data_IF_991624883232
#
_entry.id   IF_991624883232
#
_cell.length_a   1.000
_cell.length_b   1.000
_cell.length_c   1.000
_cell.angle_alpha   90.00
_cell.angle_beta   90.00
_cell.angle_gamma   90.00
#
_symmetry.space_group_name_H-M   'P 1'
#
loop_
_entity.id
_entity.type
_entity.pdbx_description
1 polymer ?
#
# COMPACT_ATOMS: atom_id res chain seq x y z
N UNK A 1 3.65 -10.79 -4.74
CA UNK A 1 3.71 -9.85 -4.13
C UNK A 1 3.36 -8.36 -4.90
N UNK A 2 3.33 -8.75 -6.23
CA UNK A 2 2.97 -7.50 -7.10
C UNK A 2 1.50 -7.31 -6.88
N UNK A 3 0.46 -8.63 -6.63
CA UNK A 3 -0.92 -8.24 -6.31
C UNK A 3 -1.24 -7.26 -4.79
N UNK A 4 -0.90 -7.71 -3.64
CA UNK A 4 -0.76 -7.34 -2.51
C UNK A 4 -0.11 -5.55 -2.27
N UNK A 5 0.88 -5.39 -3.13
CA UNK A 5 1.54 -4.09 -3.30
C UNK A 5 0.54 -3.57 -3.63
N UNK A 6 -0.35 -3.80 -5.04
CA UNK A 6 -1.37 -2.92 -5.45
C UNK A 6 -2.48 -2.79 -4.62
N UNK A 7 -2.76 -3.68 -4.01
CA UNK A 7 -4.37 -3.70 -3.02
C UNK A 7 -3.95 -2.87 -1.81
N UNK A 8 -2.73 -2.53 -1.58
CA UNK A 8 -2.24 -1.91 -0.32
C UNK A 8 -2.57 -0.71 -0.24
N UNK A 9 -3.72 0.12 0.07
CA UNK A 9 -3.30 1.56 0.31
C UNK A 9 -2.46 2.45 1.21
N UNK A 10 -2.19 1.75 1.90
CA UNK A 10 -1.08 2.55 3.14
C UNK A 10 0.04 2.48 2.41
N UNK A 11 0.93 4.40 1.81
CA UNK A 11 1.61 4.17 1.60
C UNK A 11 2.53 5.04 2.33
N UNK A 12 3.67 5.07 2.36
CA UNK A 12 4.66 5.91 3.47
C UNK A 12 6.12 6.15 2.80
N UNK A 13 6.55 7.26 3.09
CA UNK A 13 7.81 7.71 2.40
C UNK A 13 7.51 9.27 2.06
N UNK A 14 8.59 9.80 1.71
CA UNK A 14 8.96 10.68 0.78
C UNK A 14 9.21 10.91 -0.62
N UNK A 15 8.24 11.15 -1.89
CA UNK A 15 9.30 10.87 -2.71
C UNK A 15 10.31 11.26 -3.16
N UNK A 16 10.83 10.65 -4.02
CA UNK A 16 12.10 10.81 -4.63
C UNK A 16 13.36 10.83 -3.52
N UNK A 17 13.10 10.40 -2.13
CA UNK A 17 14.10 10.14 -1.20
C UNK A 17 14.23 8.56 -1.18
N UNK A 18 15.75 8.24 -1.26
CA UNK A 18 15.87 6.45 -0.94
C UNK A 18 15.80 6.69 0.58
N UNK A 19 15.17 5.10 0.74
CA UNK A 19 15.27 4.38 2.24
C UNK A 19 16.60 3.84 2.66
N UNK A 20 17.35 4.96 3.45
CA UNK A 20 18.66 4.65 3.98
C UNK A 20 18.58 4.40 5.32
N UNK A 21 17.25 4.82 5.87
CA UNK A 21 16.97 5.14 7.36
C UNK A 21 16.12 4.11 7.86
N UNK A 22 16.27 3.84 9.43
CA UNK A 22 14.64 2.85 9.87
C UNK A 22 13.86 4.13 9.95
N UNK A 23 13.57 5.55 9.43
CA UNK A 23 12.46 6.04 9.70
C UNK A 23 11.30 5.85 8.43
N UNK A 24 11.66 5.30 7.69
CA UNK A 24 10.44 4.78 6.73
C UNK A 24 9.78 3.32 7.48
N UNK A 25 10.83 2.52 7.51
CA UNK A 25 10.26 1.35 8.45
C UNK A 25 9.17 1.74 9.70
N UNK A 26 9.86 2.34 10.25
CA UNK A 26 9.19 3.35 12.03
C UNK A 26 7.72 3.86 11.32
N UNK A 27 7.61 4.88 10.56
CA UNK A 27 6.41 5.20 9.95
C UNK A 27 5.65 3.74 9.31
N UNK A 28 5.97 2.85 8.70
CA UNK A 28 5.01 2.21 7.71
C UNK A 28 4.41 1.12 9.55
N UNK A 29 5.51 1.18 10.72
CA UNK A 29 4.78 0.13 11.80
C UNK A 29 4.23 0.86 12.55
N UNK A 30 4.08 2.71 12.79
CA UNK A 30 3.12 2.74 12.75
C UNK A 30 1.65 3.46 12.16
N UNK A 31 1.64 3.06 10.84
CA UNK A 31 0.34 2.95 10.14
C UNK A 31 -0.42 1.44 10.68
N UNK A 32 0.58 1.09 10.47
CA UNK A 32 -0.10 -0.58 11.10
C UNK A 32 -0.60 -0.71 12.27
N UNK A 33 0.03 0.11 13.47
CA UNK A 33 -0.63 0.37 14.56
C UNK A 33 -1.53 1.13 14.79
N UNK A 34 -1.80 2.12 13.87
CA UNK A 34 -3.38 3.19 13.59
C UNK A 34 -4.16 1.93 12.90
N UNK A 35 -3.73 1.36 12.48
CA UNK A 35 -4.92 0.27 11.24
C UNK A 35 -5.41 -0.80 12.82
N UNK A 36 -4.51 -0.88 14.09
CA UNK A 36 -4.96 -1.52 15.02
C UNK A 36 -4.12 -3.32 14.80
N UNK A 37 -3.55 -3.19 13.40
CA UNK A 37 -3.26 -4.77 13.10
C UNK A 37 -2.29 -5.28 14.47
N UNK A 38 -2.20 -6.31 14.57
CA UNK A 38 -1.20 -6.94 15.54
C UNK A 38 0.05 -6.64 15.78
N UNK A 39 0.88 -6.66 17.01
CA UNK A 39 2.32 -6.47 16.76
C UNK A 39 3.21 -7.72 16.53
N UNK A 40 2.68 -8.97 17.14
CA UNK A 40 3.05 -10.45 16.47
C UNK A 40 3.64 -10.15 14.72
N UNK A 41 4.29 -10.92 14.49
CA UNK A 41 4.48 -11.56 13.20
C UNK A 41 4.16 -10.55 11.38
N UNK A 42 4.88 -9.86 11.81
CA UNK A 42 5.21 -8.78 10.89
C UNK A 42 6.27 -8.75 9.97
N UNK A 43 6.12 -8.89 8.55
CA UNK A 43 7.23 -9.00 8.16
C UNK A 43 7.22 -8.07 6.57
N UNK A 44 8.36 -7.80 6.45
CA UNK A 44 8.37 -6.55 5.63
C UNK A 44 9.50 -7.18 4.59
N UNK A 45 9.24 -7.19 3.33
CA UNK A 45 10.12 -7.72 2.10
C UNK A 45 10.60 -6.15 1.42
N UNK A 46 11.96 -6.35 0.80
CA UNK A 46 12.60 -5.27 0.28
C UNK A 46 13.57 -5.70 -0.62
N UNK A 47 13.84 -5.47 -1.49
CA UNK A 47 14.75 -5.63 -2.92
C UNK A 47 16.08 -5.57 -2.00
N UNK A 48 17.23 -5.86 -2.64
CA UNK A 48 18.67 -5.59 -2.07
C UNK A 48 19.03 -4.92 -2.32
N UNK A 49 18.83 -3.52 -3.34
CA UNK A 49 19.27 -2.50 -3.22
C UNK A 49 19.21 -1.33 -1.96
N UNK A 50 17.24 -1.98 -2.26
CA UNK A 50 17.23 -0.83 -0.75
C UNK A 50 17.76 -1.52 0.57
N UNK A 51 17.55 -2.56 0.59
CA UNK A 51 18.48 -3.25 1.85
C UNK A 51 19.90 -2.74 2.14
N UNK A 52 20.55 -2.93 0.59
CA UNK A 52 21.92 -2.79 1.16
C UNK A 52 22.08 -1.06 1.40
N UNK A 53 20.95 -0.55 0.96
CA UNK A 53 20.91 1.39 1.53
C UNK A 53 20.39 1.10 2.91
N UNK A 54 19.46 0.59 3.43
CA UNK A 54 19.25 0.65 4.75
C UNK A 54 20.23 0.10 5.71
N UNK A 55 21.06 -0.81 5.25
CA UNK A 55 22.65 -0.85 6.43
C UNK A 55 23.48 -0.13 6.52
N UNK A 56 23.86 0.93 5.67
CA UNK A 56 24.30 2.03 5.84
C UNK A 56 23.50 3.33 7.72
N UNK A 57 22.34 3.24 7.01
CA UNK A 57 21.66 3.87 8.49
C UNK A 57 21.81 3.52 9.29
N UNK A 58 22.58 2.01 9.81
CA UNK A 58 21.86 1.47 11.06
C UNK A 58 23.36 0.93 11.80
N UNK A 59 24.49 1.93 10.93
CA UNK A 59 25.41 1.66 11.34
C UNK A 59 26.26 1.45 13.07
N UNK A 60 25.25 2.23 13.86
CA UNK A 60 25.60 2.80 14.85
C UNK A 60 24.40 1.50 16.19
N UNK A 61 23.64 1.06 15.55
CA UNK A 61 23.05 -0.22 16.28
C UNK A 61 23.75 -1.43 15.93
N UNK A 62 24.90 -1.85 14.91
CA UNK A 62 25.75 -2.70 14.94
C UNK A 62 27.00 -2.53 15.71
N UNK A 63 27.31 -1.61 16.48
CA UNK A 63 28.36 -1.37 17.16
C UNK A 63 27.94 -1.59 18.52
N UNK A 64 26.27 -1.92 18.63
CA UNK A 64 26.15 -1.91 20.57
C UNK A 64 25.93 -3.48 20.73
N UNK A 65 25.47 -4.19 19.21
CA UNK A 65 25.01 -5.48 19.56
C UNK A 65 25.85 -6.17 20.38
N UNK A 66 25.81 -7.34 20.83
CA UNK A 66 26.96 -7.97 21.83
C UNK A 66 27.26 -9.36 20.73
N UNK A 67 28.29 -9.40 20.30
CA UNK A 67 28.94 -10.75 20.11
C UNK A 67 28.47 -12.01 20.19
N UNK A 68 27.75 -13.02 19.78
CA UNK A 68 27.70 -13.11 18.60
C UNK A 68 26.16 -13.34 17.47
N UNK A 69 25.58 -11.99 17.55
CA UNK A 69 24.51 -11.69 16.59
C UNK A 69 24.76 -11.18 15.18
N UNK A 70 23.51 -12.61 14.59
CA UNK A 70 23.83 -12.01 12.91
C UNK A 70 24.02 -11.40 12.45
N UNK A 71 23.23 -9.63 13.19
CA UNK A 71 23.27 -8.37 12.83
C UNK A 71 24.64 -7.97 12.69
N UNK A 72 25.82 -8.29 13.87
CA UNK A 72 27.12 -7.71 13.84
C UNK A 72 28.22 -8.81 13.53
N UNK A 73 28.17 -10.03 12.78
CA UNK A 73 28.93 -10.16 12.08
C UNK A 73 28.45 -10.52 10.46
N UNK A 74 27.63 -10.36 10.24
CA UNK A 74 27.09 -10.05 8.88
C UNK A 74 26.08 -9.09 8.61
N UNK A 75 26.55 -8.08 9.04
CA UNK A 75 26.04 -6.82 8.56
C UNK A 75 24.57 -6.53 7.87
N UNK A 76 23.65 -7.57 8.49
CA UNK A 76 22.48 -7.83 7.61
C UNK A 76 21.29 -7.99 9.05
N UNK A 77 20.50 -6.85 8.21
CA UNK A 77 19.22 -6.42 9.10
C UNK A 77 18.38 -7.73 9.08
N UNK A 78 18.22 -8.23 10.66
CA UNK A 78 17.81 -9.48 10.66
C UNK A 78 16.17 -9.48 11.27
N UNK A 79 15.83 -8.18 12.17
CA UNK A 79 14.56 -7.59 12.34
C UNK A 79 15.08 -6.31 13.14
N UNK A 80 14.30 -4.90 12.93
CA UNK A 80 14.07 -4.37 13.20
C UNK A 80 12.41 -3.62 13.03
N UNK A 81 12.18 -2.67 13.79
CA UNK A 81 11.07 -1.87 13.65
C UNK A 81 9.77 -3.09 14.12
N UNK A 82 10.09 -3.84 14.74
CA UNK A 82 9.04 -4.79 15.22
C UNK A 82 8.48 -5.39 13.77
N UNK A 83 9.63 -5.71 12.84
CA UNK A 83 9.62 -6.99 12.01
C UNK A 83 10.73 -7.60 11.45
N UNK A 84 10.31 -8.63 10.67
CA UNK A 84 11.30 -9.51 10.31
C UNK A 84 11.40 -9.49 8.94
N UNK A 85 12.70 -9.32 8.31
CA UNK A 85 12.96 -8.80 7.34
C UNK A 85 13.72 -9.50 5.86
N UNK A 86 13.31 -10.05 4.67
CA UNK A 86 13.12 -10.36 4.16
C UNK A 86 13.52 -9.74 2.23
N UNK A 87 14.76 -10.68 1.60
CA UNK A 87 15.01 -9.77 0.54
C UNK A 87 14.44 -10.42 -0.78
N UNK A 88 13.63 -10.11 -1.69
CA UNK A 88 13.01 -10.28 -2.97
C UNK A 88 13.48 -9.43 -4.16
N UNK A 89 13.94 -9.50 -4.97
CA UNK A 89 14.13 -9.14 -6.52
C UNK A 89 13.02 -8.58 -7.35
N UNK A 90 12.21 -9.44 -6.76
CA UNK A 90 10.23 -9.61 -7.43
C UNK A 90 9.76 -8.67 -6.73
N UNK A 91 10.31 -7.49 -6.11
CA UNK A 91 8.97 -6.51 -5.43
C UNK A 91 8.99 -5.57 -6.78
N UNK A 92 7.66 -5.42 -6.41
CA UNK A 92 6.82 -4.38 -7.55
C UNK A 92 7.42 -2.86 -7.83
N UNK A 93 7.61 -2.62 -9.13
CA UNK A 93 7.29 -1.15 -9.61
C UNK A 93 6.37 -0.86 -9.90
N UNK A 94 5.70 0.39 -9.38
CA UNK A 94 4.75 1.19 -9.57
C UNK A 94 5.22 1.91 -10.81
N UNK A 95 4.63 2.10 -12.20
CA UNK A 95 4.98 2.86 -13.17
C UNK A 95 3.71 4.00 -12.60
N UNK A 96 4.13 5.41 -12.14
CA UNK A 96 3.11 6.78 -12.05
C UNK A 96 2.63 7.06 -13.58
N UNK A 97 1.57 7.40 -13.59
CA UNK A 97 1.04 7.79 -14.62
C UNK A 97 1.27 9.32 -14.93
N UNK A 98 1.00 9.75 -16.42
CA UNK A 98 1.54 11.50 -16.63
C UNK A 98 1.32 12.46 -15.37
N UNK A 99 0.03 12.16 -15.20
CA UNK A 99 -1.27 13.07 -14.27
C UNK A 99 -0.77 12.37 -12.75
N UNK A 100 -0.44 13.10 -11.76
CA UNK A 100 -0.74 13.02 -10.58
C UNK A 100 -1.38 13.88 -9.34
N UNK A 101 -1.91 14.48 -10.54
CA UNK A 101 -3.03 16.01 -9.77
C UNK A 101 -4.29 16.02 -10.81
N UNK A 102 -5.37 16.16 -10.03
CA UNK A 102 -6.65 16.49 -10.67
C UNK A 102 -7.94 16.99 -9.76
N UNK A 103 -9.18 16.90 -9.99
CA UNK A 103 -10.65 17.68 -9.11
C UNK A 103 -11.48 16.02 -9.17
N UNK A 104 -11.99 16.27 -8.22
CA UNK A 104 -13.36 16.00 -8.54
C UNK A 104 -14.44 16.71 -9.58
N UNK A 105 -14.78 15.92 -10.62
CA UNK A 105 -16.11 16.33 -11.25
C UNK A 105 -16.77 16.28 -11.20
N UNK A 106 -17.57 17.25 -10.42
CA UNK A 106 -19.02 17.76 -10.18
C UNK A 106 -19.69 16.43 -9.52
N UNK A 107 -18.75 15.38 -8.99
CA UNK A 107 -19.30 14.36 -8.27
C UNK A 107 -19.26 14.73 -6.76
N UNK A 108 -20.60 14.17 -6.48
CA UNK A 108 -21.50 13.80 -5.62
C UNK A 108 -21.31 12.76 -5.09
N UNK A 109 -19.36 12.78 -4.00
CA UNK A 109 -19.49 11.27 -3.25
C UNK A 109 -20.41 10.48 -2.52
N UNK A 110 -20.96 9.24 -2.85
CA UNK A 110 -22.09 9.17 -1.41
C UNK A 110 -21.38 7.78 -0.74
N UNK A 111 -21.88 7.69 0.45
CA UNK A 111 -21.37 6.03 1.47
C UNK A 111 -21.45 5.00 0.56
N UNK A 112 -20.26 4.26 0.63
CA UNK A 112 -20.32 3.11 0.27
C UNK A 112 -19.28 3.11 -1.32
N UNK A 113 -19.35 4.14 -1.63
CA UNK A 113 -18.87 4.38 -3.20
C UNK A 113 -17.41 3.55 -3.90
N UNK A 114 -16.93 3.07 -4.97
CA UNK A 114 -15.74 2.64 -4.76
C UNK A 114 -15.46 2.81 -6.13
N UNK A 115 -16.25 4.02 -6.30
CA UNK A 115 -15.48 4.93 -7.77
C UNK A 115 -15.68 6.19 -7.56
N UNK A 116 -14.87 7.43 -8.46
CA UNK A 116 -15.08 8.68 -8.69
C UNK A 116 -14.96 9.02 -9.95
N UNK A 117 -15.52 10.31 -10.17
CA UNK A 117 -15.53 10.73 -11.47
C UNK A 117 -14.62 12.03 -11.01
N UNK A 118 -13.66 11.74 -12.09
CA UNK A 118 -12.42 13.10 -11.80
C UNK A 118 -12.37 14.04 -13.41
N UNK A 119 -11.82 15.40 -12.88
CA UNK A 119 -11.77 16.42 -14.08
C UNK A 119 -10.83 15.35 -15.31
N UNK A 120 -11.21 15.09 -16.04
CA UNK A 120 -10.24 14.66 -17.42
C UNK A 120 -8.44 14.45 -17.41
N UNK A 121 -8.10 13.57 -16.65
CA UNK A 121 -6.39 12.94 -17.00
C UNK A 121 -5.81 12.84 -18.43
N UNK A 122 -5.37 13.35 -18.56
CA UNK A 122 -4.44 13.09 -20.13
C UNK A 122 -3.81 11.79 -20.65
N UNK A 123 -3.52 11.30 -19.18
CA UNK A 123 -3.44 9.63 -19.00
C UNK A 123 -4.17 9.15 -17.80
N UNK A 124 -5.35 8.05 -18.31
CA UNK A 124 -5.35 7.06 -16.55
C UNK A 124 -4.44 6.98 -15.81
N UNK A 125 -4.89 6.79 -14.41
CA UNK A 125 -4.27 6.18 -13.30
C UNK A 125 -4.03 4.80 -13.56
N UNK A 126 -2.57 4.09 -12.92
CA UNK A 126 -2.32 3.24 -12.94
C UNK A 126 -2.88 1.91 -11.83
N UNK A 127 -3.21 1.18 -12.26
CA UNK A 127 -3.60 0.16 -10.87
C UNK A 127 -2.26 0.68 -9.97
N UNK A 128 -3.14 0.50 -8.64
CA UNK A 128 -1.95 0.56 -7.35
C UNK A 128 -1.71 2.15 -7.12
N UNK A 129 -2.13 3.22 -8.28
CA UNK A 129 -1.54 4.19 -7.32
C UNK A 129 -2.12 4.60 -6.65
N UNK A 130 -1.24 5.33 -5.42
CA UNK A 130 -1.70 5.64 -4.14
C UNK A 130 -2.43 7.35 -4.51
N UNK A 131 -3.37 7.25 -3.95
CA UNK A 131 -4.15 8.74 -4.20
C UNK A 131 -4.64 9.21 -2.91
N UNK A 132 -4.89 10.63 -2.41
CA UNK A 132 -5.52 11.34 -1.04
C UNK A 132 -6.52 12.29 -1.85
N UNK A 133 -7.56 12.55 -1.41
CA UNK A 133 -8.83 13.37 -1.21
C UNK A 133 -8.22 14.22 -0.32
N UNK A 134 -8.83 16.06 -1.25
CA UNK A 134 -8.26 17.02 -0.19
C UNK A 134 -9.77 17.28 1.09
N UNK A 135 -9.87 17.36 2.05
CA UNK A 135 -10.61 17.65 3.23
C UNK A 135 -10.83 16.09 3.86
N UNK A 136 -10.73 14.94 3.33
CA UNK A 136 -10.99 13.40 3.63
C UNK A 136 -9.95 13.28 4.48
N UNK A 137 -9.92 13.51 5.43
CA UNK A 137 -9.06 12.60 6.48
C UNK A 137 -9.39 11.05 7.22
N UNK A 138 -7.96 10.40 7.28
CA UNK A 138 -8.34 9.11 7.90
C UNK A 138 -9.03 9.00 9.33
N UNK A 139 -9.49 8.15 10.11
CA UNK A 139 -9.77 8.44 11.46
C UNK A 139 -9.59 6.83 11.93
N UNK A 140 -9.47 6.85 13.48
CA UNK A 140 -9.23 5.40 14.03
C UNK A 140 -10.59 4.68 14.23
N UNK A 141 -10.40 3.55 13.68
CA UNK A 141 -10.85 2.61 12.96
C UNK A 141 -11.83 2.44 14.64
N UNK A 142 -11.67 1.96 16.09
CA UNK A 142 -12.44 2.01 17.16
C UNK A 142 -12.95 3.35 17.45
N UNK A 143 -12.31 5.00 18.08
CA UNK A 143 -12.83 5.43 18.66
C UNK A 143 -13.73 6.91 17.55
N UNK A 144 -13.75 6.91 16.31
CA UNK A 144 -13.71 7.60 15.18
C UNK A 144 -13.45 8.84 15.04
N UNK A 145 -12.19 8.86 15.96
CA UNK A 145 -11.46 10.50 15.92
C UNK A 145 -10.39 10.85 14.23
N UNK A 146 -10.69 11.89 14.19
CA UNK A 146 -10.08 11.86 13.15
C UNK A 146 -8.21 12.04 13.60
N UNK A 147 -7.64 11.83 12.73
CA UNK A 147 -6.41 11.94 12.29
C UNK A 147 -5.85 13.27 11.45
N UNK A 148 -4.82 13.68 11.50
CA UNK A 148 -3.94 14.82 11.40
C UNK A 148 -3.64 14.56 9.61
N UNK A 149 -4.02 13.23 9.42
CA UNK A 149 -3.46 12.94 7.82
C UNK A 149 -4.43 12.64 6.42
N UNK A 150 -4.55 12.82 5.64
CA UNK A 150 -5.80 12.50 4.91
C UNK A 150 -5.96 11.03 4.42
N UNK A 151 -6.68 10.42 4.35
CA UNK A 151 -6.96 8.65 4.23
C UNK A 151 -6.50 8.97 2.67
N UNK A 152 -5.82 7.66 2.69
CA UNK A 152 -4.99 7.22 1.48
C UNK A 152 -6.09 6.28 0.61
N UNK A 153 -5.98 6.01 -0.87
CA UNK A 153 -6.91 5.15 -1.38
C UNK A 153 -6.35 4.77 -2.78
N UNK A 154 -6.20 3.10 -2.65
CA UNK A 154 -5.04 2.96 -3.96
C UNK A 154 -6.62 2.77 -5.06
N UNK A 155 -5.84 2.97 -6.27
CA UNK A 155 -6.55 2.76 -7.63
C UNK A 155 -6.94 1.74 -8.15
N UNK A 156 -8.01 0.77 -8.30
CA UNK A 156 -7.89 -0.67 -8.44
C UNK A 156 -7.73 -0.57 -10.39
N UNK A 157 -8.71 0.28 -10.96
CA UNK A 157 -8.75 0.52 -12.20
C UNK A 157 -9.01 1.72 -12.61
N UNK A 158 -8.72 2.58 -14.09
CA UNK A 158 -9.27 3.76 -14.04
C UNK A 158 -9.22 4.40 -15.46
N UNK A 159 -10.15 4.55 -16.13
CA UNK A 159 -10.24 5.55 -17.14
C UNK A 159 -9.53 6.88 -17.01
N UNK A 160 -9.71 7.77 -18.34
CA UNK A 160 -9.24 9.16 -17.77
C UNK A 160 -10.41 10.25 -17.31
N UNK A 161 -11.66 9.93 -17.17
CA UNK A 161 -12.66 10.66 -16.43
C UNK A 161 -13.03 9.73 -15.06
N UNK A 162 -12.70 8.08 -14.97
CA UNK A 162 -13.26 7.58 -13.79
C UNK A 162 -11.73 6.73 -13.44
N UNK A 163 -12.11 6.54 -11.56
CA UNK A 163 -11.55 6.19 -11.06
C UNK A 163 -11.77 5.39 -10.17
N UNK A 164 -11.74 3.43 -9.96
CA UNK A 164 -12.54 3.05 -9.15
C UNK A 164 -10.89 2.63 -8.37
N UNK A 165 -11.60 2.79 -7.09
CA UNK A 165 -10.27 2.59 -5.72
C UNK A 165 -10.82 1.67 -4.58
N UNK A 166 -9.96 1.71 -3.98
CA UNK A 166 -10.51 1.10 -2.47
C UNK A 166 -8.63 1.71 -1.20
N UNK A 167 -9.81 1.18 -0.08
CA UNK A 167 -10.94 1.25 0.61
C UNK A 167 -12.47 2.03 -0.35
N UNK A 168 -13.33 1.39 0.38
CA UNK A 168 -14.69 2.18 0.02
C UNK A 168 -14.84 3.09 1.20
N UNK A 169 -15.41 4.53 0.59
CA UNK A 169 -15.51 5.64 1.39
C UNK A 169 -16.83 5.76 2.53
N UNK A 170 -16.56 5.79 3.54
CA UNK A 170 -17.42 5.89 4.84
C UNK A 170 -17.21 6.74 5.52
N UNK A 171 -18.01 8.10 5.70
CA UNK A 171 -18.38 8.91 6.46
C UNK A 171 -19.19 8.46 8.10
N UNK A 172 -18.81 9.32 8.89
CA UNK A 172 -19.47 9.34 10.06
C UNK A 172 -21.47 9.08 10.23
N UNK A 173 -22.24 9.27 9.13
CA UNK A 173 -23.33 8.60 8.79
C UNK A 173 -23.12 6.72 8.75
N UNK A 174 -22.34 6.72 8.12
CA UNK A 174 -22.06 4.97 7.95
C UNK A 174 -21.86 4.44 9.63
N UNK A 175 -21.18 5.12 10.79
CA UNK A 175 -21.56 4.30 12.23
C UNK A 175 -20.19 3.78 12.08
N UNK A 176 -20.93 2.21 12.59
CA UNK A 176 -19.39 0.99 12.42
C UNK A 176 -18.19 1.31 11.27
N UNK A 177 -18.82 1.30 10.36
CA UNK A 177 -17.81 1.35 8.95
C UNK A 177 -17.04 2.75 8.76
N UNK A 178 -17.73 3.80 9.21
CA UNK A 178 -16.56 5.06 9.31
C UNK A 178 -15.08 5.05 9.08
N UNK A 179 -14.65 5.15 7.97
CA UNK A 179 -13.20 5.16 8.01
C UNK A 179 -12.73 6.62 7.43
N UNK A 180 -13.39 7.54 7.18
CA UNK A 180 -12.59 8.94 6.92
C UNK A 180 -13.50 9.66 7.69
N UNK A 181 -13.49 11.31 8.00
CA UNK A 181 -13.74 12.13 8.70
C UNK A 181 -15.16 12.88 7.86
N UNK A 182 -15.34 13.27 6.97
CA UNK A 182 -15.75 13.55 6.07
C UNK A 182 -16.31 13.06 4.80
N UNK A 183 -17.22 13.20 3.93
CA UNK A 183 -17.25 13.32 2.22
C UNK A 183 -16.68 14.28 2.15
N UNK A 184 -15.83 14.01 0.22
CA UNK A 184 -15.27 15.49 -0.50
C UNK A 184 -16.26 16.01 -0.83
N UNK A 185 -15.85 17.31 -0.63
CA UNK A 185 -16.83 18.33 -1.87
C UNK A 185 -16.47 18.02 -3.21
N UNK A 186 -17.71 18.25 -4.12
CA UNK A 186 -17.96 18.23 -5.41
C UNK A 186 -16.13 18.51 -6.37
N UNK A 187 -16.02 19.22 -5.94
CA UNK A 187 -14.43 19.86 -6.39
C UNK A 187 -13.20 19.43 -5.23
N UNK A 188 -13.52 18.74 -5.17
CA UNK A 188 -12.28 18.26 -3.77
C UNK A 188 -10.49 17.73 -5.01
N UNK A 189 -9.76 18.51 -4.33
CA UNK A 189 -8.45 17.69 -5.47
C UNK A 189 -8.10 16.57 -4.75
N UNK A 190 -7.19 15.92 -5.53
CA UNK A 190 -7.26 14.85 -6.05
C UNK A 190 -5.86 14.57 -6.36
N UNK A 191 -5.22 14.06 -5.29
CA UNK A 191 -3.49 13.96 -5.64
C UNK A 191 -2.84 12.54 -5.36
N UNK A 192 -2.20 12.21 -6.76
CA UNK A 192 -1.41 10.69 -6.64
C UNK A 192 -0.07 11.13 -5.90
N UNK A 193 0.39 9.75 -5.40
CA UNK A 193 1.65 10.35 -4.74
C UNK A 193 2.46 10.10 -5.53
N UNK A 194 3.50 10.85 -5.74
CA UNK A 194 5.00 10.39 -6.33
C UNK A 194 4.84 11.82 -7.20
N UNK A 195 5.63 11.74 -8.29
CA UNK A 195 6.48 12.13 -9.31
C UNK A 195 5.24 11.80 -10.49
N UNK A 196 4.69 12.77 -11.91
CA UNK A 196 4.09 12.37 -13.21
C UNK A 196 5.51 11.09 -14.02
N UNK A 197 5.28 10.42 -14.77
CA UNK A 197 5.68 9.37 -15.42
C UNK A 197 6.72 8.75 -14.71
N UNK A 198 6.88 9.31 -13.21
CA UNK A 198 8.38 8.27 -12.39
C UNK A 198 7.66 7.07 -12.11
N UNK A 199 8.95 5.78 -11.65
CA UNK A 199 9.05 4.55 -11.47
C UNK A 199 9.29 4.28 -9.91
N UNK A 200 8.85 3.75 -9.56
CA UNK A 200 9.19 3.50 -7.35
C UNK A 200 8.96 2.48 -7.39
N UNK A 201 9.90 1.73 -6.61
CA UNK A 201 10.09 0.53 -5.80
C UNK A 201 9.04 0.59 -4.72
N UNK A 202 8.35 -0.47 -3.99
CA UNK A 202 7.60 -0.72 -3.44
C UNK A 202 7.69 -1.75 -2.26
N UNK A 203 8.79 -1.74 -1.55
CA UNK A 203 8.49 -2.36 -0.79
C UNK A 203 7.48 -2.51 0.52
N UNK A 204 7.31 -3.93 0.70
CA UNK A 204 5.67 -3.91 1.30
C UNK A 204 6.03 -4.30 3.15
N UNK A 205 5.03 -3.80 3.94
CA UNK A 205 5.64 -4.14 5.18
C UNK A 205 4.27 -4.96 5.16
N UNK A 206 3.61 -5.92 6.14
CA UNK A 206 2.50 -6.70 6.46
C UNK A 206 2.46 -7.73 7.92
N UNK A 207 1.40 -7.74 7.97
CA UNK A 207 1.30 -8.81 8.64
C UNK A 207 0.65 -10.41 8.02
N UNK A 208 0.77 -11.52 8.97
CA UNK A 208 0.97 -12.58 8.12
C UNK A 208 -0.55 -13.06 7.64
N UNK A 209 -1.44 -12.40 8.26
CA UNK A 209 -2.60 -12.47 8.07
C UNK A 209 -3.49 -11.46 6.94
N UNK A 210 -2.70 -10.55 6.27
CA UNK A 210 -3.33 -9.40 5.70
C UNK A 210 -2.90 -10.55 4.13
N UNK A 211 -2.98 -10.94 4.16
CA UNK A 211 -3.01 -11.83 2.30
C UNK A 211 -3.19 -13.53 2.01
N UNK A 212 -4.11 -13.92 1.84
CA UNK A 212 -4.11 -15.55 2.12
C UNK A 212 -4.08 -15.90 0.08
N UNK A 213 -3.18 -16.98 0.33
CA UNK A 213 -3.55 -17.79 -1.02
C UNK A 213 -4.26 -18.91 -0.72
N UNK A 214 -5.83 -19.12 -1.86
CA UNK A 214 -6.24 -19.92 -2.16
C UNK A 214 -6.01 -20.48 -3.30
N UNK A 215 -5.41 -22.20 -3.51
CA UNK A 215 -5.80 -22.91 -4.32
C UNK A 215 -7.22 -23.45 -4.58
N UNK A 216 -7.61 -23.69 -5.04
CA UNK A 216 -8.80 -24.92 -5.62
C UNK A 216 -8.14 -25.95 -6.57
N UNK A 217 -8.30 -27.20 -6.46
CA UNK A 217 -8.02 -28.10 -7.19
C UNK A 217 -8.97 -28.69 -8.34
N UNK A 218 -8.29 -29.40 -9.57
CA UNK A 218 -9.12 -28.87 -10.96
C UNK A 218 -9.13 -30.76 -10.79
N UNK A 219 -10.73 -30.26 -10.92
CA UNK A 219 -11.25 -32.07 -11.22
C UNK A 219 -10.17 -32.23 -13.07
N UNK A 220 -10.09 -33.78 -12.71
CA UNK A 220 -9.54 -34.42 -13.99
C UNK A 220 -10.65 -34.71 -14.86
N UNK A 221 -10.25 -34.31 -15.92
CA UNK A 221 -11.51 -34.66 -16.88
C UNK A 221 -11.52 -35.84 -17.34
N UNK A 222 -12.23 -36.93 -17.26
CA UNK A 222 -12.23 -38.31 -17.12
C UNK A 222 -13.32 -38.49 -18.81
N UNK A 223 -12.78 -38.23 -19.66
CA UNK A 223 -13.20 -39.09 -21.38
C UNK A 223 -12.87 -38.90 -22.96
N UNK A 224 -11.23 -38.08 -22.89
CA UNK A 224 -11.04 -38.05 -23.99
C UNK A 224 -10.25 -39.29 -24.64
N UNK A 225 -10.56 -40.34 -23.99
CA UNK A 225 -9.68 -42.06 -24.01
C UNK A 225 -10.83 -43.10 -24.45
N UNK A 226 -11.99 -42.77 -24.44
CA UNK A 226 -13.31 -43.54 -24.67
C UNK A 226 -13.93 -43.53 -26.30
N UNK A 227 -13.83 -42.64 -26.72
CA UNK A 227 -14.41 -42.35 -28.04
C UNK A 227 -13.49 -42.91 -29.14
N UNK A 228 -12.54 -43.25 -29.35
CA UNK A 228 -11.22 -44.51 -30.44
C UNK A 228 -11.39 -45.50 -30.51
N UNK A 229 -12.74 -45.94 -29.64
CA UNK A 229 -13.40 -47.48 -30.20
C UNK A 229 -14.88 -47.83 -30.79
N UNK A 230 -15.00 -47.48 -31.94
CA UNK A 230 -15.85 -47.62 -32.71
C UNK A 230 -15.02 -48.65 -33.95
#
# INVERSE_FOLDING_TARGET
MAYASKATYNLVGTDNTAITTLDVPGKARARLNQCLAPKGDRSIQVDSVTMGSLVNGMGDVFSILPAPSVSSTKRAIARTAMADYYENERVWSMPNAADVATTLDTYTVIEGDTDITVATLSAAAVAGMVFTIAGVYDVHPETKTAYSHLKQFTVVSSTTTAVTFSPAIYSSASGALQNVSGLPTTTAAVTFFGTASKTYVQPLMYHKEAFQFVTADLPLMDDAAKECAS
#
